data_IF_638947739737
#
_entry.id   IF_638947739737
#
_cell.length_a   1.000
_cell.length_b   1.000
_cell.length_c   1.000
_cell.angle_alpha   90.00
_cell.angle_beta   90.00
_cell.angle_gamma   90.00
#
_symmetry.space_group_name_H-M   'P 1'
#
loop_
_entity.id
_entity.type
_entity.pdbx_description
1 polymer ?
#
# COMPACT_ATOMS: atom_id res chain seq x y z
N UNK A 1 6.42 30.24 16.53
CA UNK A 1 6.41 29.27 15.83
C UNK A 1 7.79 29.39 14.72
N UNK A 2 8.52 28.79 14.62
CA UNK A 2 9.82 28.79 13.87
C UNK A 2 9.81 29.27 12.40
N UNK A 3 10.44 30.21 11.70
CA UNK A 3 10.27 30.34 10.66
C UNK A 3 10.82 29.65 9.48
N UNK A 4 9.96 28.61 8.39
CA UNK A 4 10.50 28.02 7.44
C UNK A 4 11.13 28.18 6.26
N UNK A 5 12.73 27.70 6.08
CA UNK A 5 13.16 28.33 5.18
C UNK A 5 13.26 27.90 3.99
N UNK A 6 13.52 28.59 2.90
CA UNK A 6 13.73 27.79 1.29
C UNK A 6 14.11 26.60 1.32
N UNK A 7 15.47 26.52 1.85
CA UNK A 7 16.12 25.44 1.68
C UNK A 7 15.79 24.64 2.94
N UNK A 8 15.01 24.25 3.85
CA UNK A 8 14.64 23.22 4.34
C UNK A 8 13.70 22.44 3.52
N UNK A 9 12.71 23.07 2.87
CA UNK A 9 11.59 22.61 1.93
C UNK A 9 12.40 22.49 0.51
N UNK A 10 13.33 22.54 0.34
CA UNK A 10 13.95 21.62 -0.94
C UNK A 10 14.69 20.64 -0.76
N UNK A 11 15.07 20.60 0.56
CA UNK A 11 16.05 19.54 1.20
C UNK A 11 14.82 18.49 1.49
N UNK A 12 13.76 19.12 2.38
CA UNK A 12 12.70 17.95 2.67
C UNK A 12 12.37 16.97 1.88
N UNK A 13 12.22 17.70 0.38
CA UNK A 13 11.28 16.96 -0.72
C UNK A 13 12.81 16.40 -1.71
N UNK A 14 13.92 16.22 -1.30
CA UNK A 14 15.67 15.70 -2.25
C UNK A 14 16.10 15.04 -1.36
N UNK A 15 16.29 14.77 -0.32
CA UNK A 15 17.13 14.40 0.87
C UNK A 15 16.72 12.54 1.15
N UNK A 16 17.64 11.98 1.24
CA UNK A 16 17.11 10.50 1.06
C UNK A 16 16.76 9.98 -0.31
N UNK A 17 14.71 9.89 -0.43
CA UNK A 17 14.41 9.53 -1.64
C UNK A 17 13.55 10.44 -1.96
N UNK A 18 13.60 11.11 -2.89
CA UNK A 18 12.97 12.32 -3.41
C UNK A 18 11.59 12.20 -3.60
N UNK A 19 10.70 12.76 -3.35
CA UNK A 19 9.18 12.98 -3.65
C UNK A 19 8.44 12.43 -1.77
N UNK A 20 7.40 12.63 -2.34
CA UNK A 20 6.58 12.56 -1.03
C UNK A 20 5.80 10.88 -0.48
N UNK A 21 5.27 10.66 -1.53
CA UNK A 21 4.56 9.89 -1.96
C UNK A 21 5.58 8.19 -2.01
N UNK A 22 4.73 6.96 -1.63
CA UNK A 22 5.83 5.59 -1.73
C UNK A 22 4.27 4.52 -1.79
N UNK A 23 4.25 3.56 -2.05
CA UNK A 23 3.42 2.38 -2.20
C UNK A 23 4.38 1.37 -1.57
N UNK A 24 3.87 0.71 -0.15
CA UNK A 24 4.41 -0.31 0.33
C UNK A 24 3.56 -1.54 0.79
N UNK A 25 3.76 -2.76 0.82
CA UNK A 25 3.28 -3.99 1.14
C UNK A 25 2.66 -3.83 2.80
N UNK A 26 1.48 -3.96 2.89
CA UNK A 26 1.27 -4.14 4.42
C UNK A 26 1.09 -5.30 5.13
N UNK A 27 1.63 -6.34 4.43
CA UNK A 27 2.03 -7.74 4.89
C UNK A 27 3.32 -8.42 4.63
N UNK A 28 3.81 -9.10 5.37
CA UNK A 28 4.99 -9.43 4.83
C UNK A 28 5.08 -10.56 3.62
N UNK A 29 6.40 -10.00 3.19
CA UNK A 29 6.41 -10.93 1.75
C UNK A 29 7.91 -11.74 1.71
N UNK A 30 8.32 -12.35 2.69
CA UNK A 30 9.51 -12.68 3.02
C UNK A 30 9.80 -14.19 2.23
N UNK A 31 8.94 -15.24 2.69
CA UNK A 31 8.97 -16.69 1.97
C UNK A 31 7.87 -16.79 0.91
N UNK A 32 8.56 -17.90 -0.02
CA UNK A 32 7.31 -18.47 -0.77
C UNK A 32 5.99 -18.64 -0.65
N UNK A 33 5.51 -19.16 0.59
CA UNK A 33 4.26 -19.23 0.99
C UNK A 33 3.77 -17.86 1.21
N UNK A 34 4.18 -16.41 1.96
CA UNK A 34 3.91 -15.20 1.88
C UNK A 34 3.82 -14.56 0.42
N UNK A 35 4.28 -15.11 -0.89
CA UNK A 35 4.18 -15.13 -1.99
C UNK A 35 2.58 -15.60 -2.90
N UNK A 36 3.02 -16.97 -2.26
CA UNK A 36 1.86 -17.82 -3.13
C UNK A 36 0.73 -17.52 -2.01
N UNK A 37 0.25 -16.52 -0.94
CA UNK A 37 -0.49 -16.20 -0.47
C UNK A 37 -1.34 -14.95 -1.01
N UNK A 38 0.15 -13.52 -1.24
CA UNK A 38 -0.49 -12.77 -1.80
C UNK A 38 -0.60 -12.68 -3.24
N UNK A 39 -0.27 -13.33 -4.13
CA UNK A 39 -0.35 -13.83 -5.73
C UNK A 39 -1.21 -14.83 -5.63
N UNK A 40 -0.93 -15.77 -6.80
CA UNK A 40 -1.08 -16.90 -7.54
C UNK A 40 -0.62 -18.17 -6.43
N UNK A 41 -1.69 -18.82 -5.94
CA UNK A 41 -3.14 -19.27 -6.38
C UNK A 41 -3.48 -18.44 -5.10
N UNK A 42 -3.30 -18.48 -3.92
CA UNK A 42 -3.78 -17.12 -2.84
C UNK A 42 -4.55 -16.29 -3.08
N UNK A 43 -4.83 -15.48 -3.77
CA UNK A 43 -5.68 -14.08 -4.54
C UNK A 43 -6.43 -14.36 -4.85
N UNK A 44 -6.78 -15.93 -6.28
CA UNK A 44 -8.24 -16.31 -6.01
C UNK A 44 -9.24 -16.20 -5.43
N UNK A 45 -8.80 -16.63 -4.06
CA UNK A 45 -10.06 -16.38 -2.47
C UNK A 45 -10.77 -15.01 -2.58
N UNK A 46 -9.86 -14.10 -2.35
CA UNK A 46 -10.53 -12.73 -2.33
C UNK A 46 -10.83 -12.39 -3.26
N UNK A 47 -10.34 -12.61 -4.58
CA UNK A 47 -11.62 -12.54 -5.91
C UNK A 47 -12.74 -13.17 -5.68
N UNK A 48 -12.64 -14.85 -5.69
CA UNK A 48 -14.11 -15.18 -6.14
C UNK A 48 -15.09 -14.46 -4.59
N UNK A 49 -14.39 -14.35 -3.70
CA UNK A 49 -15.90 -13.52 -2.69
C UNK A 49 -15.90 -12.48 -3.15
N UNK A 50 -15.36 -11.35 -3.40
CA UNK A 50 -15.59 -10.17 -4.03
C UNK A 50 -16.93 -10.72 -5.36
N UNK A 51 -16.11 -11.94 -6.44
CA UNK A 51 -17.18 -11.96 -7.11
C UNK A 51 -18.54 -12.44 -6.83
N UNK A 52 -18.84 -12.94 -5.80
CA UNK A 52 -20.24 -13.63 -5.23
C UNK A 52 -20.34 -12.59 -4.78
N UNK A 53 -20.15 -11.47 -3.93
CA UNK A 53 -20.49 -10.35 -3.15
C UNK A 53 -19.84 -9.02 -3.62
N UNK A 54 -19.80 -8.16 -4.33
CA UNK A 54 -19.02 -7.03 -4.45
C UNK A 54 -19.11 -5.99 -3.78
N UNK A 55 -19.59 -6.06 -2.29
CA UNK A 55 -19.27 -5.53 -1.00
C UNK A 55 -18.27 -5.85 -0.37
N UNK A 56 -17.68 -7.06 -0.56
CA UNK A 56 -16.72 -7.69 0.35
C UNK A 56 -15.38 -7.14 -0.67
N UNK A 57 -15.09 -6.27 -1.23
CA UNK A 57 -13.92 -5.50 -1.49
C UNK A 57 -13.78 -4.65 -0.54
N UNK A 58 -14.47 -4.03 0.46
CA UNK A 58 -14.39 -2.99 1.43
C UNK A 58 -13.64 -3.87 2.57
N UNK A 59 -13.35 -5.77 2.74
CA UNK A 59 -13.53 -6.05 3.69
C UNK A 59 -11.99 -6.46 2.97
N UNK A 60 -11.46 -6.89 1.86
CA UNK A 60 -10.14 -8.20 1.27
C UNK A 60 -9.53 -7.21 0.77
N UNK A 61 -9.46 -5.61 0.25
CA UNK A 61 -8.60 -4.68 -0.22
C UNK A 61 -8.61 -3.70 0.41
N UNK A 62 -7.74 -2.41 -0.20
CA UNK A 62 -7.63 -1.66 0.68
C UNK A 62 -8.72 -0.11 0.14
N UNK A 63 -9.55 -0.52 -0.20
CA UNK A 63 -10.25 0.24 -1.22
C UNK A 63 -11.30 0.68 0.13
N UNK A 64 -11.81 0.41 1.34
CA UNK A 64 -11.79 1.13 2.39
C UNK A 64 -11.36 2.47 3.16
N UNK A 65 -9.90 2.20 2.90
CA UNK A 65 -9.04 3.48 3.02
C UNK A 65 -7.94 4.22 1.89
N UNK A 66 -8.33 4.06 0.76
CA UNK A 66 -8.32 4.90 0.52
C UNK A 66 -8.99 6.22 -0.63
N UNK A 67 -8.21 7.62 -0.25
CA UNK A 67 -8.89 8.34 -0.38
C UNK A 67 -8.55 9.43 -1.72
#
# INVERSE_FOLDING_TARGET
MAKLSKKEALDFHTQGRPGKIAVVPTKPLTSQRDLSLAYSPGVAEPCMEIYRDPSAVYRYTARGNLV
#
